data_IF_645645034009
#
_entry.id   IF_645645034009
#
_cell.length_a   1.000
_cell.length_b   1.000
_cell.length_c   1.000
_cell.angle_alpha   90.00
_cell.angle_beta   90.00
_cell.angle_gamma   90.00
#
_symmetry.space_group_name_H-M   'P 1'
#
loop_
_entity.id
_entity.type
_entity.pdbx_description
1 polymer ?
#
# COMPACT_ATOMS: atom_id res chain seq x y z
N UNK A 1 -16.36 -30.85 10.27
CA UNK A 1 -14.59 -30.72 10.72
C UNK A 1 -14.11 -29.79 9.31
N UNK A 2 -13.81 -28.02 9.67
CA UNK A 2 -13.68 -27.15 9.11
C UNK A 2 -12.14 -27.26 9.17
N UNK A 3 -11.75 -27.67 8.23
CA UNK A 3 -9.78 -27.31 7.96
C UNK A 3 -9.82 -25.81 7.69
N UNK A 4 -9.50 -25.37 8.72
CA UNK A 4 -9.16 -23.86 8.90
C UNK A 4 -7.66 -24.07 7.93
N UNK A 5 -7.72 -23.51 6.78
CA UNK A 5 -6.31 -23.34 5.95
C UNK A 5 -6.01 -21.88 6.83
N UNK A 6 -4.76 -21.94 7.52
CA UNK A 6 -3.64 -20.93 7.82
C UNK A 6 -2.84 -21.02 6.83
N UNK A 7 -3.03 -19.55 5.95
CA UNK A 7 -1.79 -19.42 5.21
C UNK A 7 -0.98 -19.55 6.67
N UNK A 8 0.14 -20.00 6.18
CA UNK A 8 1.56 -20.53 6.17
C UNK A 8 1.95 -19.72 7.49
N UNK A 9 2.86 -20.27 8.71
CA UNK A 9 3.27 -19.67 9.88
C UNK A 9 3.75 -18.21 9.09
N UNK A 10 3.61 -17.27 9.93
CA UNK A 10 4.39 -15.86 10.35
C UNK A 10 5.85 -15.41 10.31
N UNK A 11 5.62 -16.01 8.84
CA UNK A 11 7.13 -15.80 7.63
C UNK A 11 8.05 -14.55 8.11
N UNK A 12 8.82 -14.32 8.97
CA UNK A 12 9.63 -13.33 8.97
C UNK A 12 9.90 -12.34 8.01
N UNK A 13 8.97 -11.38 7.76
CA UNK A 13 9.14 -10.65 6.55
C UNK A 13 10.88 -10.40 5.97
N UNK A 14 11.68 -11.57 6.06
CA UNK A 14 12.97 -10.63 5.43
C UNK A 14 12.72 -10.71 4.44
N UNK A 15 14.00 -9.57 3.78
CA UNK A 15 14.22 -9.67 2.01
C UNK A 15 14.48 -11.07 1.97
N UNK A 16 13.50 -11.38 0.99
CA UNK A 16 13.37 -12.93 0.05
C UNK A 16 14.58 -12.66 -1.28
N UNK A 17 14.30 -11.77 -1.80
CA UNK A 17 15.45 -11.98 -2.52
C UNK A 17 16.90 -11.02 -2.96
N UNK A 18 17.23 -10.10 -2.01
CA UNK A 18 18.01 -9.60 -1.16
C UNK A 18 19.27 -10.03 -0.35
N UNK A 19 19.98 -10.91 -1.50
CA UNK A 19 21.17 -11.54 -0.45
C UNK A 19 22.57 -10.78 -0.66
N UNK A 20 23.27 -10.85 0.26
CA UNK A 20 24.50 -10.81 0.48
C UNK A 20 25.68 -10.79 -0.77
N UNK A 21 25.63 -11.75 -1.41
CA UNK A 21 25.98 -12.31 -2.79
C UNK A 21 25.33 -11.07 -3.99
N UNK A 22 24.34 -10.94 -3.98
CA UNK A 22 23.69 -9.96 -4.83
C UNK A 22 24.23 -8.54 -4.68
N UNK A 23 24.70 -8.08 -3.61
CA UNK A 23 25.17 -6.80 -3.06
C UNK A 23 26.57 -5.95 -4.12
N UNK A 24 27.45 -7.30 -4.71
CA UNK A 24 28.14 -6.75 -5.58
C UNK A 24 28.01 -6.65 -6.81
N UNK A 25 26.76 -6.59 -7.40
CA UNK A 25 26.05 -6.89 -8.56
C UNK A 25 24.68 -5.30 -8.28
N UNK A 26 25.55 -4.29 -8.54
CA UNK A 26 24.07 -3.57 -8.73
C UNK A 26 23.01 -3.53 -9.40
N UNK A 27 22.97 -4.65 -10.75
CA UNK A 27 21.66 -4.36 -11.54
C UNK A 27 21.12 -5.68 -10.76
N UNK A 28 21.32 -6.95 -10.21
CA UNK A 28 20.66 -7.90 -9.58
C UNK A 28 20.17 -7.03 -8.14
N UNK A 29 21.18 -6.53 -7.36
CA UNK A 29 20.16 -5.95 -6.64
C UNK A 29 19.35 -5.14 -6.27
N UNK A 30 18.90 -3.99 -7.63
CA UNK A 30 18.00 -3.49 -8.22
C UNK A 30 16.88 -4.00 -8.04
N UNK A 31 17.04 -5.74 -9.18
CA UNK A 31 15.83 -6.48 -9.26
C UNK A 31 15.40 -6.98 -7.93
N UNK A 32 16.35 -7.52 -7.05
CA UNK A 32 15.93 -7.88 -5.91
C UNK A 32 15.30 -6.97 -4.94
N UNK A 33 15.52 -5.77 -4.75
CA UNK A 33 14.72 -4.70 -4.60
C UNK A 33 13.30 -4.09 -5.32
N UNK A 34 13.31 -4.50 -6.50
CA UNK A 34 12.10 -4.05 -7.16
C UNK A 34 11.19 -4.94 -6.20
N UNK A 35 11.46 -6.77 -6.69
CA UNK A 35 10.74 -8.05 -6.03
C UNK A 35 9.81 -7.51 -4.74
N UNK A 36 11.12 -7.53 -3.30
CA UNK A 36 10.72 -7.16 -2.21
C UNK A 36 9.64 -6.17 -2.20
N UNK A 37 10.27 -5.11 -2.97
CA UNK A 37 9.07 -3.78 -2.84
C UNK A 37 7.63 -4.21 -3.46
N UNK A 38 7.60 -5.04 -4.44
CA UNK A 38 6.44 -5.81 -4.65
C UNK A 38 5.43 -6.54 -3.78
N UNK A 39 6.33 -7.17 -3.04
CA UNK A 39 6.18 -7.70 -1.81
C UNK A 39 5.18 -7.36 -0.77
N UNK A 40 5.91 -6.35 -0.33
CA UNK A 40 5.58 -5.03 0.45
C UNK A 40 4.29 -4.18 0.24
N UNK A 41 3.94 -4.37 -1.21
CA UNK A 41 3.19 -3.63 -1.69
C UNK A 41 1.53 -4.32 -2.07
N UNK A 42 1.83 -6.00 -1.75
CA UNK A 42 1.35 -7.04 -1.91
C UNK A 42 0.74 -7.05 -0.34
N UNK A 43 1.73 -7.09 0.38
CA UNK A 43 1.15 -7.40 1.81
C UNK A 43 0.48 -6.05 2.13
N UNK A 44 0.76 -4.99 2.17
CA UNK A 44 0.04 -3.78 2.22
C UNK A 44 -1.43 -3.63 1.98
N UNK A 45 -1.60 -4.26 0.47
CA UNK A 45 -3.05 -4.30 0.31
C UNK A 45 -3.88 -5.18 0.93
N UNK A 46 -2.95 -6.31 1.08
CA UNK A 46 -4.20 -7.36 1.58
C UNK A 46 -4.43 -7.03 3.13
N UNK A 47 -3.83 -6.13 3.56
CA UNK A 47 -3.93 -5.63 5.34
C UNK A 47 -5.24 -4.20 4.86
N UNK A 48 -4.56 -3.57 3.59
CA UNK A 48 -5.88 -3.05 3.52
C UNK A 48 -7.15 -3.45 2.90
N UNK A 49 -7.63 -4.54 2.31
CA UNK A 49 -8.68 -5.46 2.32
C UNK A 49 -9.11 -6.04 3.61
N UNK A 50 -8.40 -6.28 4.36
CA UNK A 50 -8.98 -6.71 5.50
C UNK A 50 -9.15 -6.10 6.84
N UNK A 51 -8.86 -4.81 6.61
CA UNK A 51 -9.71 -3.72 7.90
C UNK A 51 -10.63 -3.30 7.00
N UNK A 52 -10.79 -3.35 5.64
CA UNK A 52 -11.95 -3.23 4.80
C UNK A 52 -13.08 -3.90 5.09
N UNK A 53 -12.78 -5.24 5.25
CA UNK A 53 -13.90 -6.45 6.09
C UNK A 53 -14.22 -6.53 7.24
N UNK A 54 -13.56 -5.16 8.05
CA UNK A 54 -13.61 -5.43 9.89
C UNK A 54 -12.69 -6.25 10.13
N UNK A 55 -11.86 -6.95 10.05
CA UNK A 55 -10.91 -7.70 10.31
C UNK A 55 -9.62 -6.87 10.50
N UNK A 56 -9.50 -6.98 12.21
CA UNK A 56 -8.40 -6.23 12.90
C UNK A 56 -7.06 -6.58 12.34
N UNK A 57 -5.75 -6.10 12.02
CA UNK A 57 -4.99 -6.35 11.03
C UNK A 57 -4.06 -6.31 12.74
N UNK A 58 -3.13 -7.12 12.85
CA UNK A 58 -2.18 -6.84 14.15
C UNK A 58 -1.22 -6.20 14.44
N UNK A 59 -0.47 -5.79 15.18
CA UNK A 59 0.32 -4.41 15.05
C UNK A 59 1.89 -5.16 14.26
N UNK A 60 2.28 -6.81 14.65
CA UNK A 60 3.37 -7.51 14.02
C UNK A 60 3.46 -7.60 12.53
N UNK A 61 2.70 -7.86 11.65
CA UNK A 61 2.42 -7.58 9.86
C UNK A 61 3.03 -6.65 9.83
N UNK A 62 2.34 -4.90 10.28
CA UNK A 62 2.81 -3.72 9.82
C UNK A 62 4.31 -3.29 10.50
N UNK A 63 5.13 -4.52 11.48
CA UNK A 63 6.08 -3.96 12.06
C UNK A 63 7.19 -4.77 11.10
N UNK A 64 7.23 -6.32 10.54
CA UNK A 64 7.52 -6.80 9.47
C UNK A 64 7.81 -6.08 8.43
N UNK A 65 6.74 -5.34 7.99
CA UNK A 65 6.84 -4.57 6.80
C UNK A 65 8.31 -3.04 7.32
N UNK A 66 7.55 -2.78 7.95
CA UNK A 66 8.50 -1.71 8.58
C UNK A 66 10.22 -2.03 8.13
N UNK A 67 10.07 -3.39 8.94
CA UNK A 67 11.34 -4.13 8.78
C UNK A 67 12.37 -4.63 7.03
N UNK A 68 11.48 -5.09 6.32
CA UNK A 68 11.29 -4.95 5.21
C UNK A 68 11.95 -3.98 4.50
N UNK A 69 11.00 -3.16 4.41
CA UNK A 69 11.05 -1.27 4.15
C UNK A 69 12.81 -1.69 4.44
N UNK A 70 13.25 -1.16 5.34
CA UNK A 70 14.08 -0.51 6.45
C UNK A 70 15.57 -1.68 6.02
N UNK A 71 15.55 -3.13 5.63
CA UNK A 71 16.54 -3.83 4.94
C UNK A 71 16.51 -3.60 3.59
N UNK A 72 15.63 -2.48 3.05
CA UNK A 72 16.28 -2.43 1.23
C UNK A 72 16.52 -1.46 1.33
N UNK A 73 16.37 -0.31 2.22
CA UNK A 73 17.33 0.85 2.47
C UNK A 73 18.62 0.90 2.82
N UNK A 74 18.77 -0.14 3.58
CA UNK A 74 20.23 -0.35 4.29
C UNK A 74 21.30 -1.27 2.93
N UNK A 75 20.09 -2.07 2.37
CA UNK A 75 20.98 -3.06 1.16
C UNK A 75 21.35 -1.16 -0.32
N UNK A 76 20.11 -0.85 -0.66
CA UNK A 76 20.21 0.33 -0.92
C UNK A 76 21.58 1.70 -0.86
N UNK A 77 21.64 1.53 0.65
CA UNK A 77 22.88 2.69 0.85
C UNK A 77 24.41 1.87 0.71
N UNK A 78 24.39 0.20 1.28
CA UNK A 78 25.55 -0.64 1.07
C UNK A 78 25.92 -0.80 -0.57
N UNK A 79 24.97 -1.07 -1.93
CA UNK A 79 25.67 -0.88 -3.02
C UNK A 79 25.57 0.36 -3.52
N UNK A 80 25.24 1.63 -3.13
CA UNK A 80 25.72 2.60 -3.49
C UNK A 80 27.01 2.92 -3.18
N UNK A 81 27.67 2.36 -2.26
CA UNK A 81 29.16 2.42 -1.98
C UNK A 81 30.11 1.92 -2.85
N UNK A 82 29.76 1.37 -4.28
CA UNK A 82 29.96 1.49 -5.14
C UNK A 82 30.19 2.21 -6.52
N UNK A 83 30.75 2.02 -7.47
CA UNK A 83 31.04 3.12 -8.82
C UNK A 83 29.71 2.60 -9.18
N UNK A 84 28.37 3.53 -8.98
CA UNK A 84 27.06 3.04 -9.83
C UNK A 84 27.40 3.68 -11.22
N UNK A 85 26.52 3.07 -12.19
CA UNK A 85 26.11 4.07 -13.45
C UNK A 85 25.11 5.15 -12.80
N UNK A 86 24.96 6.19 -13.51
CA UNK A 86 24.14 6.73 -14.03
C UNK A 86 22.51 6.42 -13.58
N UNK A 87 22.33 5.41 -14.29
CA UNK A 87 21.25 4.86 -14.20
C UNK A 87 20.81 3.82 -13.31
N UNK A 88 21.93 3.00 -12.92
CA UNK A 88 21.41 2.25 -11.11
C UNK A 88 21.32 3.55 -10.31
N UNK A 89 22.39 4.72 -10.52
CA UNK A 89 21.99 5.56 -8.90
C UNK A 89 20.50 5.91 -8.93
N UNK A 90 20.05 6.62 -10.39
CA UNK A 90 18.71 7.27 -10.40
C UNK A 90 17.78 5.61 -10.26
N UNK A 91 17.89 4.59 -10.77
CA UNK A 91 16.98 4.07 -10.15
C UNK A 91 16.83 3.40 -8.76
N UNK A 92 18.35 3.67 -8.29
CA UNK A 92 18.15 3.06 -6.52
C UNK A 92 17.09 4.28 -5.79
N UNK A 93 17.40 5.87 -6.40
CA UNK A 93 16.60 6.94 -5.48
C UNK A 93 15.27 7.01 -6.19
N UNK A 94 14.74 5.82 -6.97
CA UNK A 94 13.21 5.66 -7.10
C UNK A 94 13.05 4.82 -6.15
N UNK A 95 13.90 3.29 -5.69
CA UNK A 95 13.75 2.35 -4.85
C UNK A 95 13.99 3.44 -3.37
N UNK A 96 14.58 4.17 -2.90
CA UNK A 96 13.67 4.91 -2.00
C UNK A 96 12.82 6.23 -2.06
N UNK A 97 12.36 6.06 -2.99
CA UNK A 97 10.95 7.32 -3.32
C UNK A 97 10.39 5.98 -2.93
N UNK A 98 9.77 4.96 -3.36
CA UNK A 98 8.59 3.96 -3.33
C UNK A 98 8.74 3.39 -1.77
N UNK A 99 10.02 3.41 -1.22
CA UNK A 99 9.96 3.04 0.23
C UNK A 99 9.61 4.23 1.40
N UNK A 100 9.66 5.24 1.00
CA UNK A 100 8.99 6.25 1.49
C UNK A 100 7.95 6.68 1.49
N UNK A 101 7.23 6.39 0.32
CA UNK A 101 5.85 6.34 0.53
C UNK A 101 5.10 5.56 0.75
N UNK A 102 5.55 3.66 0.47
CA UNK A 102 5.01 2.86 1.18
C UNK A 102 5.47 3.09 2.67
N UNK A 103 6.08 3.49 3.30
CA UNK A 103 6.54 4.09 5.10
C UNK A 103 5.08 4.86 5.27
N UNK A 104 5.40 5.96 4.82
CA UNK A 104 3.89 6.56 4.91
C UNK A 104 2.42 6.39 4.78
N UNK A 105 2.57 4.89 3.40
CA UNK A 105 1.75 4.29 4.23
C UNK A 105 1.23 3.45 5.34
N UNK A 106 1.80 2.87 5.71
CA UNK A 106 2.16 2.08 6.88
C UNK A 106 1.82 3.37 7.84
N UNK A 107 2.26 4.49 8.71
CA UNK A 107 1.86 5.49 9.75
C UNK A 107 0.24 5.75 9.37
N UNK A 108 -0.25 5.58 8.23
CA UNK A 108 -1.37 6.09 8.12
C UNK A 108 -3.02 4.93 8.40
N UNK A 109 -2.00 3.55 8.48
CA UNK A 109 -2.69 2.17 7.88
C UNK A 109 -3.64 1.93 9.11
N UNK A 110 -2.80 2.73 10.35
CA UNK A 110 -3.43 2.61 11.76
C UNK A 110 -5.35 2.89 12.13
N UNK A 111 -4.64 4.44 11.67
CA UNK A 111 -6.11 5.37 11.83
C UNK A 111 -7.46 4.54 10.68
N UNK A 112 -7.02 4.22 9.57
CA UNK A 112 -7.74 3.53 9.03
C UNK A 112 -8.38 2.29 9.38
N UNK A 113 -7.47 1.31 10.23
CA UNK A 113 -8.35 0.78 11.24
C UNK A 113 -9.48 0.69 12.14
N UNK A 114 -9.01 2.15 12.99
CA UNK A 114 -9.65 2.50 13.62
C UNK A 114 -10.88 3.34 13.10
N UNK A 115 -11.21 3.52 12.14
CA UNK A 115 -11.75 4.33 11.18
C UNK A 115 -12.98 3.20 11.08
N UNK A 116 -12.78 2.20 11.26
CA UNK A 116 -13.95 1.10 11.07
C UNK A 116 -14.97 0.81 12.33
N UNK A 117 -13.91 0.86 13.29
CA UNK A 117 -14.71 0.92 14.79
C UNK A 117 -15.13 1.87 14.96
N UNK A 118 -14.85 3.12 14.70
CA UNK A 118 -15.60 4.77 15.09
C UNK A 118 -16.49 4.55 14.19
N UNK A 119 -16.88 4.24 12.57
CA UNK A 119 -18.08 3.60 11.92
C UNK A 119 -19.36 3.31 12.45
N UNK A 120 -18.65 2.09 13.34
CA UNK A 120 -20.17 1.26 13.97
C UNK A 120 -20.78 2.91 15.08
N UNK A 121 -20.39 3.27 15.21
CA UNK A 121 -20.87 4.34 16.30
C UNK A 121 -21.96 5.47 15.70
N UNK A 122 -21.70 5.58 14.46
CA UNK A 122 -22.69 6.58 13.66
C UNK A 122 -24.01 6.06 12.84
N UNK A 123 -24.69 6.93 12.38
CA UNK A 123 -25.89 7.08 12.17
C UNK A 123 -25.87 6.13 10.58
N UNK A 124 -26.50 5.98 9.90
CA UNK A 124 -26.61 4.97 8.63
C UNK A 124 -26.21 5.59 7.56
N UNK A 125 -27.01 6.72 7.17
CA UNK A 125 -26.35 7.43 6.21
C UNK A 125 -24.41 8.16 5.97
N UNK A 126 -24.38 8.48 7.25
CA UNK A 126 -22.46 8.42 7.51
C UNK A 126 -22.10 7.34 7.32
N UNK A 127 -22.26 6.29 7.81
CA UNK A 127 -21.82 4.45 7.66
C UNK A 127 -21.74 4.77 6.11
N UNK A 128 -22.92 4.83 5.08
CA UNK A 128 -22.62 4.39 3.96
C UNK A 128 -22.16 5.02 2.76
N UNK A 129 -22.34 6.93 3.45
CA UNK A 129 -21.01 7.59 2.76
C UNK A 129 -19.83 7.10 2.72
N UNK A 130 -19.50 6.78 3.91
CA UNK A 130 -18.00 6.67 4.51
C UNK A 130 -17.79 5.36 3.53
N UNK A 131 -18.58 4.11 3.77
CA UNK A 131 -18.31 3.09 3.57
C UNK A 131 -18.23 2.91 1.53
N UNK A 132 -18.78 3.91 1.20
CA UNK A 132 -18.80 4.28 -0.67
C UNK A 132 -17.00 4.97 -0.70
N UNK A 133 -16.89 5.82 0.30
CA UNK A 133 -15.74 6.49 0.24
C UNK A 133 -14.57 5.31 0.34
N UNK A 134 -14.66 4.34 1.11
CA UNK A 134 -13.55 3.23 1.00
C UNK A 134 -13.45 1.95 -0.20
N UNK A 135 -15.24 1.80 -0.19
CA UNK A 135 -15.11 0.95 -1.70
C UNK A 135 -14.02 1.56 -2.72
N UNK A 136 -14.07 2.83 -2.62
CA UNK A 136 -13.13 3.61 -4.24
C UNK A 136 -12.00 2.91 -3.72
N UNK A 137 -11.51 3.40 -2.25
CA UNK A 137 -9.79 3.14 -2.35
C UNK A 137 -9.61 1.28 -2.53
N UNK A 138 -10.35 0.66 -2.38
CA UNK A 138 -10.44 -0.45 -3.15
C UNK A 138 -10.53 -1.09 -4.14
N UNK A 139 -10.94 -0.25 -4.75
CA UNK A 139 -11.23 -0.27 -6.33
C UNK A 139 -9.63 0.28 -6.75
N UNK A 140 -8.83 1.77 -6.42
CA UNK A 140 -8.35 1.78 -7.02
C UNK A 140 -6.99 0.89 -6.44
N UNK A 141 -6.69 0.08 -5.39
CA UNK A 141 -5.60 -0.68 -5.40
C UNK A 141 -5.87 -2.00 -5.78
N UNK A 142 -7.14 -2.39 -6.36
CA UNK A 142 -7.31 -3.43 -7.35
C UNK A 142 -6.79 -3.06 -9.01
N UNK A 143 -6.78 -1.87 -8.89
CA UNK A 143 -6.39 -1.35 -10.14
C UNK A 143 -5.00 -1.20 -10.01
N UNK A 144 -4.63 -0.76 -9.35
CA UNK A 144 -2.65 -0.96 -9.18
C UNK A 144 -2.67 -2.25 -9.50
N UNK A 145 -2.75 -3.09 -8.92
CA UNK A 145 -2.86 -5.07 -9.06
C UNK A 145 -2.46 -5.37 -10.29
N UNK A 146 -3.56 -4.50 -11.34
CA UNK A 146 -3.75 -5.50 -12.31
C UNK A 146 -2.13 -5.55 -13.06
N UNK A 147 -1.99 -6.23 -13.49
CA UNK A 147 -0.79 -7.01 -14.14
C UNK A 147 0.52 -5.80 -14.06
N UNK A 148 1.79 -6.16 -13.26
CA UNK A 148 2.86 -5.67 -13.93
C UNK A 148 3.61 -4.70 -15.07
N UNK A 149 3.92 -3.92 -15.17
CA UNK A 149 4.55 -3.36 -16.39
C UNK A 149 3.72 -3.45 -17.99
N UNK A 150 2.23 -2.75 -17.03
CA UNK A 150 1.19 -2.27 -18.19
C UNK A 150 1.60 -0.46 -17.79
N UNK A 151 1.29 -0.14 -19.32
CA UNK A 151 1.73 1.68 -19.42
C UNK A 151 1.37 2.75 -17.81
N UNK A 152 1.89 2.63 -16.78
CA UNK A 152 1.51 3.82 -16.62
C UNK A 152 1.66 5.36 -17.61
N UNK A 153 1.07 6.22 -17.43
CA UNK A 153 -0.13 6.61 -16.68
C UNK A 153 -1.36 6.20 -16.91
N UNK A 154 -1.55 5.23 -18.30
CA UNK A 154 -2.74 5.06 -18.85
C UNK A 154 -3.77 3.69 -18.40
N UNK A 155 -3.61 3.35 -17.28
CA UNK A 155 -4.27 2.35 -16.87
C UNK A 155 -5.48 3.05 -15.93
N UNK A 156 -5.55 4.17 -16.00
CA UNK A 156 -6.70 4.71 -15.39
C UNK A 156 -6.59 5.12 -14.00
N UNK A 157 -5.78 4.85 -13.12
CA UNK A 157 -5.88 4.81 -11.60
C UNK A 157 -5.38 6.11 -11.16
N UNK A 158 -4.67 7.19 -12.21
CA UNK A 158 -5.52 8.57 -11.80
C UNK A 158 -6.53 9.55 -11.78
N UNK A 159 -7.07 8.87 -12.82
CA UNK A 159 -8.93 9.09 -13.25
C UNK A 159 -9.71 8.56 -11.87
N UNK A 160 -9.51 7.29 -11.50
CA UNK A 160 -10.16 7.05 -9.96
C UNK A 160 -9.53 7.69 -8.88
N UNK A 161 -8.15 8.12 -8.76
CA UNK A 161 -8.00 8.65 -7.94
C UNK A 161 -8.55 10.37 -7.71
N UNK A 162 -8.76 11.21 -8.93
CA UNK A 162 -9.39 12.31 -8.82
C UNK A 162 -11.14 11.87 -8.56
N UNK A 163 -11.58 10.87 -8.63
CA UNK A 163 -12.67 10.41 -8.41
C UNK A 163 -13.16 10.39 -6.75
N UNK A 164 -12.05 9.84 -6.53
CA UNK A 164 -11.71 9.71 -5.13
C UNK A 164 -11.75 10.96 -4.13
N UNK A 165 -11.07 11.54 -5.21
CA UNK A 165 -10.78 13.04 -4.11
C UNK A 165 -11.86 13.64 -4.31
N UNK A 166 -12.87 14.22 -4.99
CA UNK A 166 -13.94 14.76 -5.28
C UNK A 166 -15.12 14.03 -4.14
N UNK A 167 -15.07 12.24 -3.82
CA UNK A 167 -16.11 11.90 -3.25
C UNK A 167 -15.76 12.16 -1.65
N UNK A 168 -14.48 12.62 -1.75
CA UNK A 168 -13.48 12.87 0.19
C UNK A 168 -13.86 14.20 -0.08
N UNK A 169 -14.23 14.86 -0.65
CA UNK A 169 -14.38 16.43 -0.27
C UNK A 169 -15.89 16.81 0.22
N UNK A 170 -16.56 15.37 -0.54
CA UNK A 170 -18.43 16.03 -0.72
C UNK A 170 -18.67 15.09 0.85
N UNK A 171 -17.88 14.07 1.15
CA UNK A 171 -18.14 12.95 2.62
C UNK A 171 -17.55 13.93 4.05
N UNK A 172 -16.52 14.82 3.96
CA UNK A 172 -16.17 16.08 4.80
C UNK A 172 -16.98 16.85 4.70
N UNK A 173 -17.89 17.11 3.45
CA UNK A 173 -18.74 18.23 3.67
C UNK A 173 -20.41 17.55 4.60
N UNK A 174 -20.48 16.50 4.19
CA UNK A 174 -21.79 15.74 4.89
C UNK A 174 -21.33 15.57 5.86
N UNK A 175 -20.50 15.24 6.73
CA UNK A 175 -19.77 15.06 8.17
C UNK A 175 -19.94 15.92 8.74
N UNK A 176 -19.13 17.35 8.11
CA UNK A 176 -19.46 18.53 8.87
C UNK A 176 -21.05 18.90 8.98
N UNK A 177 -22.03 19.09 7.99
CA UNK A 177 -23.46 19.64 8.08
C UNK A 177 -24.15 18.65 9.39
N UNK A 178 -23.69 17.26 9.27
CA UNK A 178 -24.07 15.97 10.59
C UNK A 178 -24.00 17.07 11.89
N UNK A 179 -22.74 17.85 12.04
CA UNK A 179 -22.75 18.09 13.33
C UNK A 179 -23.36 19.13 13.39
N UNK A 180 -23.93 19.77 12.44
CA UNK A 180 -24.77 21.71 12.19
C UNK A 180 -26.47 20.87 12.62
N UNK A 181 -26.42 19.55 11.98
CA UNK A 181 -27.65 18.71 12.31
C UNK A 181 -27.86 18.31 13.78
N UNK A 182 -27.21 18.48 14.75
CA UNK A 182 -26.75 17.19 16.13
C UNK A 182 -26.94 15.88 15.52
N UNK A 183 -26.20 15.31 14.25
CA UNK A 183 -26.59 13.96 14.17
C UNK A 183 -25.01 13.43 14.08
N UNK A 184 -23.99 13.89 14.38
CA UNK A 184 -23.14 14.00 15.09
C UNK A 184 -22.31 14.76 15.90
N UNK A 185 -21.83 14.01 17.00
CA UNK A 185 -21.23 14.74 18.06
C UNK A 185 -20.05 15.47 17.21
N UNK A 186 -19.55 16.29 18.08
CA UNK A 186 -18.50 17.15 17.02
C UNK A 186 -17.14 16.80 18.05
N UNK A 187 -17.10 15.79 18.90
CA UNK A 187 -15.74 15.22 19.06
C UNK A 187 -15.78 14.10 17.93
N UNK A 188 -16.83 13.09 17.84
CA UNK A 188 -17.22 12.50 16.69
C UNK A 188 -16.41 12.89 15.53
N UNK A 189 -16.88 14.33 15.27
CA UNK A 189 -16.61 14.78 13.78
C UNK A 189 -14.93 14.62 13.90
N UNK A 190 -14.36 15.35 14.58
CA UNK A 190 -12.80 15.85 14.99
C UNK A 190 -12.24 14.25 14.64
N UNK A 191 -12.55 13.49 15.27
CA UNK A 191 -12.00 12.18 14.85
C UNK A 191 -12.27 11.14 13.60
N UNK A 192 -13.41 11.72 12.66
CA UNK A 192 -14.14 11.00 11.43
C UNK A 192 -12.80 11.94 10.61
N UNK A 193 -12.77 13.41 11.24
CA UNK A 193 -11.88 13.89 10.00
C UNK A 193 -10.65 13.64 10.02
N UNK A 194 -9.66 13.37 11.05
CA UNK A 194 -8.26 13.28 11.38
C UNK A 194 -8.34 12.00 10.88
N UNK A 195 -9.16 11.09 10.71
CA UNK A 195 -9.21 9.30 10.36
C UNK A 195 -9.55 9.69 8.91
N UNK A 196 -10.40 10.05 8.33
CA UNK A 196 -10.75 10.25 6.29
C UNK A 196 -9.39 10.91 5.91
N UNK A 197 -8.75 11.60 6.82
CA UNK A 197 -7.62 12.65 6.33
C UNK A 197 -6.37 11.28 5.63
N UNK A 198 -6.34 10.45 7.34
CA UNK A 198 -5.21 9.61 7.15
C UNK A 198 -5.50 8.57 5.80
N UNK A 199 -6.96 8.27 5.88
CA UNK A 199 -7.22 7.16 4.06
C UNK A 199 -6.76 7.80 3.63
N UNK A 200 -7.26 9.23 3.24
CA UNK A 200 -6.81 9.91 1.76
C UNK A 200 -5.67 10.14 1.99
N UNK A 201 -4.50 10.36 2.97
CA UNK A 201 -3.06 9.94 2.60
C UNK A 201 -2.62 9.11 2.50
N UNK A 202 -2.96 8.06 2.90
CA UNK A 202 -2.74 6.24 2.66
C UNK A 202 -2.90 6.21 1.28
N UNK A 203 -3.91 6.31 0.88
CA UNK A 203 -3.81 6.05 -1.16
C UNK A 203 -3.69 6.79 -1.73
N UNK A 204 -3.09 8.09 -1.98
CA UNK A 204 -2.45 8.82 -2.36
C UNK A 204 -1.08 8.26 -2.80
N UNK A 205 -0.58 8.22 -1.70
CA UNK A 205 0.80 7.27 -1.06
C UNK A 205 0.95 5.85 -1.80
N UNK A 206 0.26 5.81 -1.67
CA UNK A 206 -0.42 4.13 -2.26
C UNK A 206 -0.26 4.23 -3.69
N UNK A 207 -0.77 5.31 -4.25
CA UNK A 207 -0.76 5.13 -5.59
C UNK A 207 0.84 5.62 -6.20
N UNK A 208 1.22 5.98 -5.76
CA UNK A 208 2.42 7.28 -5.93
C UNK A 208 3.93 5.75 -5.98
N UNK A 209 3.82 5.18 -4.44
CA UNK A 209 4.51 4.30 -4.43
C UNK A 209 4.52 3.17 -5.67
N UNK A 210 3.24 3.14 -6.25
CA UNK A 210 2.71 1.97 -7.11
C UNK A 210 3.45 2.49 -8.41
N UNK A 211 3.55 3.60 -8.74
CA UNK A 211 4.00 4.42 -9.84
C UNK A 211 5.22 4.59 -9.71
N UNK A 212 6.15 4.50 -9.30
CA UNK A 212 7.34 4.61 -9.01
C UNK A 212 7.90 2.97 -8.94
N UNK A 213 7.12 2.12 -8.51
CA UNK A 213 7.58 0.41 -8.83
C UNK A 213 6.90 0.28 -10.75
N UNK A 214 6.36 0.90 -10.93
CA UNK A 214 6.29 0.84 -12.34
C UNK A 214 7.11 1.28 -13.68
N UNK A 215 7.67 2.48 -12.97
CA UNK A 215 9.22 3.18 -13.71
C UNK A 215 10.20 2.52 -13.21
N UNK A 216 10.25 1.69 -12.12
CA UNK A 216 11.37 0.84 -11.60
C UNK A 216 11.84 -0.47 -12.63
N UNK A 217 10.32 -1.10 -12.71
CA UNK A 217 9.96 -2.10 -13.54
C UNK A 217 10.39 -2.30 -15.08
N UNK A 218 10.17 -1.12 -16.03
CA UNK A 218 10.55 -0.73 -17.01
C UNK A 218 12.34 -0.44 -17.47
N UNK A 219 13.03 -0.45 -16.26
CA UNK A 219 14.33 0.09 -15.77
C UNK A 219 14.93 -1.85 -15.76
N UNK A 220 14.03 -2.70 -15.59
CA UNK A 220 14.32 -4.45 -15.37
C UNK A 220 15.53 -4.19 -16.37
N UNK A 221 16.55 -4.62 -16.69
CA UNK A 221 17.08 -6.21 -17.82
C UNK A 221 16.49 -7.18 -18.13
N UNK A 222 16.31 -7.67 -19.12
CA UNK A 222 15.56 -8.76 -19.28
C UNK A 222 17.28 -10.04 -19.25
N UNK A 223 16.94 -11.23 -18.66
CA UNK A 223 18.11 -11.90 -18.23
C UNK A 223 17.81 -12.43 -17.02
N UNK A 224 17.44 -12.12 -16.09
CA UNK A 224 16.89 -12.74 -14.82
C UNK A 224 15.26 -13.46 -14.55
N UNK A 225 15.79 -14.69 -15.28
CA UNK A 225 14.90 -15.59 -15.30
C UNK A 225 15.10 -16.59 -14.02
N UNK A 226 15.78 -16.21 -13.21
CA UNK A 226 15.73 -16.89 -12.31
C UNK A 226 15.34 -16.14 -11.15
N UNK A 227 14.60 -15.24 -10.85
CA UNK A 227 13.61 -14.21 -9.54
C UNK A 227 12.35 -14.03 -10.22
N UNK A 228 11.64 -14.93 -9.84
CA UNK A 228 9.87 -15.27 -10.76
C UNK A 228 9.59 -14.24 -9.53
N UNK A 229 8.28 -13.13 -9.84
CA UNK A 229 8.09 -12.19 -9.19
C UNK A 229 6.56 -12.60 -8.68
N UNK A 230 6.35 -12.68 -7.33
CA UNK A 230 5.14 -12.86 -6.83
C UNK A 230 4.01 -12.36 -7.54
N UNK A 231 2.95 -14.06 -7.45
CA UNK A 231 1.58 -13.69 -8.61
C UNK A 231 0.33 -12.66 -8.16
N UNK A 232 0.85 -11.47 -7.83
CA UNK A 232 -0.49 -10.50 -7.37
C UNK A 232 -1.84 -10.86 -8.08
N UNK A 233 -1.99 -11.80 -8.51
CA UNK A 233 -3.59 -12.31 -8.55
C UNK A 233 -3.80 -13.62 -7.47
N UNK A 234 -2.89 -13.79 -7.13
CA UNK A 234 -3.41 -15.23 -6.14
C UNK A 234 -3.38 -15.17 -4.49
N UNK A 235 -3.82 -14.49 -4.18
CA UNK A 235 -3.59 -13.53 -2.94
C UNK A 235 -5.22 -13.18 -1.82
N UNK A 236 -6.19 -13.42 -3.05
CA UNK A 236 -7.18 -13.27 -3.11
C UNK A 236 -8.49 -13.95 -2.48
N UNK A 237 -8.65 -14.62 -1.34
CA UNK A 237 -9.75 -15.71 -1.31
C UNK A 237 -11.04 -15.54 -1.98
N UNK A 238 -11.59 -16.25 -2.82
CA UNK A 238 -12.41 -16.19 -3.86
C UNK A 238 -13.24 -16.29 -3.13
N UNK A 239 -14.49 -15.08 -3.09
CA UNK A 239 -15.76 -15.42 -2.50
C UNK A 239 -16.39 -16.59 -2.27
N UNK A 240 -16.72 -16.53 -0.75
CA UNK A 240 -17.74 -17.54 -0.75
C UNK A 240 -19.02 -17.08 0.10
#
# INVERSE_FOLDING_TARGET
>A
LLTLFTPSESQTIKPQYLDKNIISMPDLALNAAILDQQRVLAELRFQIFNMHRGINVSNEPIANLYSLISAINNYVVECSQQQLSPDIATAFQNVIHTNLELSICLDNIEEFSELQILKLSLATAEREIISQLESEVTTIINTCSEKPGVDFPNNGVEQKLAVFEQHFATTIQFVIEGVREQRVPTQTMDDLLKKLGALRRMIRHYVKAWGYIQILLQLRKPGTEALEAPNLKDELPHKN
#
